data_IF_007073672685
#
_entry.id   IF_007073672685
#
_cell.length_a   1.000
_cell.length_b   1.000
_cell.length_c   1.000
_cell.angle_alpha   90.00
_cell.angle_beta   90.00
_cell.angle_gamma   90.00
#
_symmetry.space_group_name_H-M   'P 1'
#
loop_
_entity.id
_entity.type
_entity.pdbx_description
1 polymer ?
#
# COMPACT_ATOMS: atom_id res chain seq x y z
N UNK A 1 -22.49 -5.82 5.51
CA UNK A 1 -21.01 -6.88 5.83
C UNK A 1 -21.37 -7.64 6.68
N UNK A 2 -20.86 -8.78 6.14
CA UNK A 2 -21.35 -10.40 6.34
C UNK A 2 -20.56 -10.82 7.79
N UNK A 3 -20.91 -11.43 8.68
CA UNK A 3 -20.37 -12.42 9.91
C UNK A 3 -18.91 -12.81 9.81
N UNK A 4 -19.10 -13.20 8.63
CA UNK A 4 -17.76 -14.48 7.97
C UNK A 4 -16.65 -13.01 7.53
N UNK A 5 -16.61 -12.21 7.89
CA UNK A 5 -15.23 -11.30 7.72
C UNK A 5 -14.72 -11.42 8.65
N UNK A 6 -14.97 -11.30 9.92
CA UNK A 6 -14.31 -11.65 11.13
C UNK A 6 -13.50 -12.78 11.73
N UNK A 7 -13.76 -13.93 11.16
CA UNK A 7 -13.09 -15.14 11.70
C UNK A 7 -11.33 -14.95 11.51
N UNK A 8 -11.12 -14.00 10.23
CA UNK A 8 -9.61 -14.21 10.11
C UNK A 8 -9.23 -13.12 11.29
N UNK A 9 -9.91 -11.94 11.51
CA UNK A 9 -9.28 -11.46 12.67
C UNK A 9 -8.33 -11.42 14.06
N UNK A 10 -9.23 -13.06 14.13
CA UNK A 10 -8.25 -13.30 15.37
C UNK A 10 -7.43 -15.07 14.64
N UNK A 11 -7.03 -15.23 13.71
CA UNK A 11 -6.11 -16.08 13.68
C UNK A 11 -4.86 -15.69 13.25
N UNK A 12 -3.69 -15.63 14.18
CA UNK A 12 -2.28 -15.90 14.29
C UNK A 12 -1.34 -16.78 13.08
N UNK A 13 -1.04 -16.11 11.90
CA UNK A 13 -0.21 -17.23 11.60
C UNK A 13 1.10 -16.73 12.18
N UNK A 14 2.36 -18.18 11.76
CA UNK A 14 3.66 -17.81 11.53
C UNK A 14 3.96 -17.74 9.98
N UNK A 15 4.52 -16.71 9.87
CA UNK A 15 5.34 -16.58 8.52
C UNK A 15 6.84 -16.36 9.04
N UNK A 16 7.38 -16.83 6.96
CA UNK A 16 8.71 -16.80 7.46
C UNK A 16 9.18 -15.85 6.31
N UNK A 17 10.38 -15.41 6.36
CA UNK A 17 10.76 -14.25 5.98
C UNK A 17 11.84 -15.17 5.20
N UNK A 18 11.80 -15.22 3.35
CA UNK A 18 12.41 -14.97 2.00
C UNK A 18 13.58 -14.51 2.18
N UNK A 19 13.14 -13.08 1.68
CA UNK A 19 13.96 -12.18 1.49
C UNK A 19 14.00 -10.82 2.18
N UNK A 20 14.75 -10.03 2.48
CA UNK A 20 15.05 -8.61 2.80
C UNK A 20 15.85 -7.97 2.18
N UNK A 21 15.31 -6.87 1.76
CA UNK A 21 16.02 -6.07 0.60
C UNK A 21 15.83 -4.35 1.28
N UNK A 22 17.50 -3.62 1.12
CA UNK A 22 17.06 -2.00 0.79
C UNK A 22 17.09 -1.29 -0.05
N UNK A 23 16.11 -1.22 -0.96
CA UNK A 23 16.25 -0.72 -1.96
C UNK A 23 17.42 0.76 -2.00
N UNK A 24 16.70 1.36 -0.97
CA UNK A 24 17.40 2.76 -1.15
C UNK A 24 17.00 4.00 0.52
N UNK A 25 17.78 4.67 0.95
CA UNK A 25 17.84 5.07 2.24
C UNK A 25 17.24 4.47 3.37
N UNK A 26 16.19 4.74 3.56
CA UNK A 26 15.18 4.19 5.08
C UNK A 26 14.40 2.66 4.38
N UNK A 27 13.84 2.82 3.01
CA UNK A 27 12.99 1.89 2.76
C UNK A 27 13.48 0.40 2.77
N UNK A 28 12.58 -0.08 3.08
CA UNK A 28 13.17 -1.92 3.61
C UNK A 28 11.81 -2.65 3.03
N UNK A 29 11.77 -3.21 2.39
CA UNK A 29 11.19 -4.62 1.38
C UNK A 29 11.19 -5.84 2.21
N UNK A 30 10.39 -6.69 2.61
CA UNK A 30 10.42 -7.82 3.27
C UNK A 30 9.32 -8.82 2.29
N UNK A 31 9.73 -10.35 1.89
CA UNK A 31 8.97 -10.93 1.43
C UNK A 31 8.85 -12.42 2.15
N UNK A 32 8.04 -12.74 2.63
CA UNK A 32 7.61 -13.80 3.59
C UNK A 32 6.85 -14.71 2.96
N UNK A 33 6.61 -15.93 3.37
CA UNK A 33 6.00 -17.18 2.73
C UNK A 33 5.22 -17.14 3.68
N UNK A 34 4.01 -17.31 3.70
CA UNK A 34 2.53 -17.15 4.19
C UNK A 34 1.63 -18.41 3.78
N UNK A 35 2.06 -19.77 4.28
CA UNK A 35 1.48 -20.83 3.53
C UNK A 35 -0.23 -21.22 4.05
N UNK A 36 -0.30 -20.70 4.93
CA UNK A 36 -2.06 -20.46 5.92
C UNK A 36 -2.54 -19.31 6.24
N UNK A 37 -1.84 -18.55 4.90
CA UNK A 37 -2.91 -16.69 5.32
C UNK A 37 -3.18 -16.65 3.90
N UNK A 38 -4.51 -16.01 3.68
CA UNK A 38 -4.86 -15.66 2.05
C UNK A 38 -4.93 -13.90 2.51
N UNK A 39 -4.71 -13.71 1.52
CA UNK A 39 -5.05 -12.60 1.43
C UNK A 39 -5.61 -11.74 0.13
N UNK A 40 -6.24 -10.97 0.04
CA UNK A 40 -6.66 -9.78 -1.01
C UNK A 40 -5.39 -8.52 -1.28
N UNK A 41 -5.97 -8.31 -2.46
CA UNK A 41 -5.18 -7.15 -2.98
C UNK A 41 -5.40 -5.79 -2.01
N UNK A 42 -4.87 -4.86 -1.59
CA UNK A 42 -5.13 -3.88 -0.81
C UNK A 42 -5.06 -4.02 0.25
N UNK A 43 -5.22 -5.01 1.37
CA UNK A 43 -5.12 -5.44 2.57
C UNK A 43 -4.04 -5.11 3.23
N UNK A 44 -3.97 -4.98 4.93
CA UNK A 44 -2.97 -4.90 5.32
C UNK A 44 -3.31 -6.28 6.79
N UNK A 45 -2.24 -6.59 7.32
CA UNK A 45 -2.27 -7.07 8.88
C UNK A 45 -1.41 -6.52 9.85
N UNK A 46 -1.23 -6.84 10.75
CA UNK A 46 -0.55 -6.86 11.99
C UNK A 46 0.52 -7.76 12.22
N UNK A 47 1.43 -6.97 12.15
CA UNK A 47 2.59 -7.99 12.22
C UNK A 47 3.36 -7.87 13.63
N UNK A 48 3.86 -9.12 14.16
CA UNK A 48 4.51 -9.19 15.84
C UNK A 48 5.93 -9.97 15.60
N UNK A 49 6.87 -9.58 16.50
CA UNK A 49 7.37 -10.35 17.04
C UNK A 49 7.11 -11.57 17.10
N UNK A 50 7.88 -12.65 17.22
CA UNK A 50 7.63 -13.99 17.99
C UNK A 50 7.98 -13.83 19.19
N UNK A 51 9.07 -12.87 19.64
CA UNK A 51 9.45 -13.11 21.31
C UNK A 51 8.49 -11.76 22.16
N UNK A 52 8.06 -11.54 22.87
CA UNK A 52 8.33 -10.56 23.93
C UNK A 52 8.96 -9.24 23.74
N UNK A 53 8.04 -8.21 23.12
CA UNK A 53 9.12 -6.79 23.45
C UNK A 53 8.38 -5.87 23.93
N UNK A 54 8.97 -4.49 24.51
CA UNK A 54 8.35 -3.67 25.30
C UNK A 54 7.58 -2.59 25.22
N UNK A 55 7.64 -2.34 23.61
CA UNK A 55 7.14 -1.24 22.87
C UNK A 55 5.58 -2.06 22.59
N UNK A 56 4.49 -1.32 21.79
CA UNK A 56 3.63 -1.91 20.95
C UNK A 56 4.08 -2.75 20.15
N UNK A 57 3.86 -4.29 20.78
CA UNK A 57 4.39 -5.35 19.71
C UNK A 57 3.61 -5.85 18.79
N UNK A 58 3.17 -4.74 17.91
CA UNK A 58 2.91 -4.95 16.41
C UNK A 58 2.83 -3.64 15.84
N UNK A 59 3.04 -4.19 14.35
CA UNK A 59 2.69 -2.72 13.47
C UNK A 59 1.69 -3.39 12.24
N UNK A 60 0.30 -2.26 12.04
CA UNK A 60 -0.18 -2.62 10.81
C UNK A 60 1.02 -2.25 9.48
N UNK A 61 0.99 -3.02 8.76
CA UNK A 61 1.73 -2.74 6.99
C UNK A 61 0.56 -3.37 6.49
N UNK A 62 0.29 -2.88 5.30
CA UNK A 62 -0.10 -2.50 4.03
C UNK A 62 0.07 -3.82 3.39
N UNK A 63 0.03 -5.00 2.83
CA UNK A 63 0.45 -5.66 1.40
C UNK A 63 0.75 -5.61 0.40
N UNK A 64 2.14 -5.57 0.11
CA UNK A 64 2.68 -4.94 -1.57
C UNK A 64 2.63 -5.90 -2.35
N UNK A 65 2.09 -7.22 -2.45
CA UNK A 65 1.94 -8.10 -3.61
C UNK A 65 0.11 -8.18 -3.78
N UNK A 66 0.08 -8.88 -4.89
CA UNK A 66 -1.07 -9.06 -5.48
C UNK A 66 -0.61 -10.84 -4.90
N UNK A 67 -1.93 -11.45 -4.57
CA UNK A 67 -1.91 -12.85 -4.05
C UNK A 67 -1.51 -14.10 -5.24
N UNK A 68 -2.05 -13.65 -6.68
CA UNK A 68 -0.90 -14.44 -7.59
C UNK A 68 0.52 -14.21 -7.80
N UNK A 69 1.22 -13.42 -6.91
CA UNK A 69 2.45 -13.86 -6.78
C UNK A 69 3.09 -14.76 -5.79
N UNK A 70 2.30 -15.08 -5.11
CA UNK A 70 2.09 -16.10 -3.97
C UNK A 70 3.28 -16.05 -2.89
N UNK A 71 3.46 -14.42 -3.05
CA UNK A 71 4.49 -14.47 -1.81
C UNK A 71 4.20 -13.31 -1.02
N UNK A 72 3.98 -12.81 -0.24
CA UNK A 72 3.31 -12.02 0.90
C UNK A 72 4.77 -10.97 1.41
N UNK A 73 4.61 -9.69 0.29
CA UNK A 73 5.32 -8.97 0.20
C UNK A 73 4.84 -7.58 1.18
N UNK A 74 5.83 -6.98 2.19
CA UNK A 74 5.61 -5.85 2.54
C UNK A 74 6.72 -4.71 2.55
N UNK A 75 6.46 -3.60 2.80
CA UNK A 75 7.25 -2.07 2.53
C UNK A 75 7.29 -0.85 4.26
N UNK A 76 8.66 -0.71 4.34
CA UNK A 76 8.16 0.03 5.56
C UNK A 76 9.88 0.66 5.48
N UNK A 77 9.42 2.46 6.28
CA UNK A 77 10.49 2.90 5.92
C UNK A 77 11.25 2.78 7.40
N UNK A 78 12.50 2.03 7.87
CA UNK A 78 13.21 2.00 9.18
C UNK A 78 14.10 3.39 9.00
N UNK A 79 14.05 4.66 9.86
CA UNK A 79 15.16 5.42 10.06
C UNK A 79 15.65 5.21 11.58
N UNK A 80 16.94 6.32 11.37
CA UNK A 80 17.97 6.01 12.87
C UNK A 80 17.78 5.65 13.97
N UNK A 81 16.28 5.88 14.54
CA UNK A 81 15.43 5.51 15.40
C UNK A 81 14.76 4.48 15.82
N UNK A 82 14.83 3.12 15.24
CA UNK A 82 13.47 2.20 14.83
C UNK A 82 13.18 1.67 16.21
N UNK A 83 11.55 2.15 16.05
CA UNK A 83 10.95 0.79 17.15
C UNK A 83 12.27 -0.62 17.21
N UNK A 84 11.92 -1.31 18.58
CA UNK A 84 11.92 -2.31 18.66
C UNK A 84 12.15 -3.33 17.38
N UNK A 85 10.63 -3.29 17.08
CA UNK A 85 10.12 -4.39 15.84
C UNK A 85 10.75 -4.03 14.74
N UNK A 86 11.08 -2.81 14.22
CA UNK A 86 11.45 -2.46 12.95
C UNK A 86 13.63 -2.73 13.17
N UNK A 87 13.47 -2.62 14.68
CA UNK A 87 14.87 -2.91 14.63
C UNK A 87 15.10 -4.39 14.51
N UNK A 88 14.61 -5.20 14.81
CA UNK A 88 14.07 -6.74 14.22
C UNK A 88 14.36 -7.09 13.15
N UNK A 89 12.89 -5.99 12.62
CA UNK A 89 12.18 -6.48 11.62
C UNK A 89 13.94 -6.69 10.33
N UNK A 90 14.86 -4.98 10.75
CA UNK A 90 16.19 -4.55 9.99
C UNK A 90 17.00 -6.02 9.80
N UNK A 91 16.95 -6.63 10.97
CA UNK A 91 18.11 -7.70 11.04
C UNK A 91 17.53 -9.19 10.84
N UNK A 92 16.48 -9.09 10.73
CA UNK A 92 15.91 -10.77 10.35
C UNK A 92 17.13 -11.34 8.89
N UNK A 93 16.93 -12.74 9.28
CA UNK A 93 18.23 -13.48 7.84
C UNK A 93 16.68 -14.01 7.89
N UNK A 94 16.85 -14.31 6.50
CA UNK A 94 15.60 -16.15 5.55
C UNK A 94 15.79 -17.17 6.99
N UNK A 95 14.58 -17.53 7.08
CA UNK A 95 14.31 -18.53 7.51
C UNK A 95 13.70 -18.19 9.26
N UNK A 96 14.07 -16.74 9.40
CA UNK A 96 13.62 -16.05 11.02
C UNK A 96 11.78 -16.06 10.76
N UNK A 97 11.14 -16.12 11.93
CA UNK A 97 9.65 -16.03 11.68
C UNK A 97 9.16 -14.71 12.56
N UNK A 98 7.77 -14.43 11.70
CA UNK A 98 6.86 -13.21 12.89
C UNK A 98 5.36 -13.68 12.71
N UNK A 99 4.71 -13.52 13.69
CA UNK A 99 3.63 -13.22 13.92
C UNK A 99 2.62 -12.17 12.81
N UNK A 100 1.69 -13.14 11.92
CA UNK A 100 0.73 -11.94 11.38
C UNK A 100 -0.70 -12.39 12.26
N UNK A 101 -1.43 -11.38 12.42
CA UNK A 101 -2.70 -11.40 12.56
C UNK A 101 -3.35 -10.74 11.48
N UNK A 102 -4.28 -11.22 10.77
CA UNK A 102 -5.18 -10.82 9.49
C UNK A 102 -4.77 -11.92 8.37
N UNK A 103 -4.75 -11.86 7.19
CA UNK A 103 -4.60 -10.26 7.05
C UNK A 103 -6.25 -9.93 6.75
N UNK A 104 -6.74 -8.61 6.68
CA UNK A 104 -7.91 -7.69 6.44
C UNK A 104 -7.89 -6.16 5.74
N UNK A 105 -8.97 -5.80 5.65
CA UNK A 105 -8.87 -4.54 5.17
C UNK A 105 -9.86 -3.93 3.98
N UNK A 106 -11.04 -3.17 3.52
CA UNK A 106 -12.02 -2.64 2.89
C UNK A 106 -10.88 -1.69 1.94
N UNK A 107 -9.86 -1.73 1.58
CA UNK A 107 -9.04 -0.96 0.45
C UNK A 107 -8.73 -1.74 -0.69
N UNK A 108 -9.86 -1.88 -1.29
CA UNK A 108 -10.24 -3.04 -2.17
C UNK A 108 -10.69 -2.49 -4.05
N UNK A 109 -10.30 -2.88 -4.82
CA UNK A 109 -10.71 -2.42 -6.42
C UNK A 109 -12.66 -2.55 -6.31
N UNK A 110 -13.34 -1.41 -6.58
CA UNK A 110 -14.71 -1.37 -6.14
C UNK A 110 -15.46 -2.30 -7.11
N UNK A 111 -14.70 -1.88 -8.76
CA UNK A 111 -15.92 -2.21 -9.79
C UNK A 111 -14.91 -3.23 -10.89
N UNK A 112 -15.37 -3.29 -12.20
CA UNK A 112 -15.00 -4.06 -13.46
C UNK A 112 -14.68 -2.63 -14.28
N UNK A 113 -14.79 -1.38 -14.03
CA UNK A 113 -14.50 -0.75 -15.22
C UNK A 113 -14.25 0.87 -14.70
N UNK A 114 -14.94 1.52 -13.89
CA UNK A 114 -14.53 2.79 -13.53
C UNK A 114 -12.62 2.93 -13.40
N UNK A 115 -12.57 4.31 -14.16
CA UNK A 115 -11.06 4.64 -14.00
C UNK A 115 -10.57 4.82 -12.55
N UNK A 116 -9.27 3.97 -12.31
CA UNK A 116 -8.35 4.32 -10.69
C UNK A 116 -7.18 5.35 -10.74
N UNK A 117 -7.57 5.83 -9.67
CA UNK A 117 -6.46 7.26 -9.51
C UNK A 117 -6.05 6.44 -7.96
N UNK A 118 -5.07 6.18 -7.89
CA UNK A 118 -4.18 5.69 -6.66
C UNK A 118 -2.85 7.07 -6.42
N UNK A 119 -2.87 7.28 -5.32
CA UNK A 119 -2.18 8.46 -4.76
C UNK A 119 -1.64 8.42 -3.39
N UNK A 120 -0.66 7.98 -3.67
CA UNK A 120 0.55 7.65 -2.66
C UNK A 120 1.68 8.68 -1.99
N UNK A 121 1.76 8.66 -0.59
CA UNK A 121 2.84 9.35 -0.04
C UNK A 121 3.64 8.37 0.50
N UNK A 122 4.97 8.77 0.24
CA UNK A 122 6.29 7.79 0.61
C UNK A 122 6.01 6.26 0.88
N UNK A 123 5.57 5.86 2.04
CA UNK A 123 5.54 4.50 2.03
C UNK A 123 3.92 4.03 2.03
N UNK A 124 3.04 4.89 1.74
CA UNK A 124 1.65 4.60 1.10
C UNK A 124 1.83 3.98 -0.01
N UNK A 125 2.77 3.83 -1.15
CA UNK A 125 2.98 3.03 -2.34
C UNK A 125 2.56 1.92 -1.88
N UNK A 126 2.82 0.89 -0.90
CA UNK A 126 2.76 -0.51 -0.73
C UNK A 126 1.59 -0.81 -1.04
N UNK A 127 0.43 -0.82 -1.15
CA UNK A 127 -1.26 -1.32 -1.21
C UNK A 127 -1.14 -0.80 -2.82
N UNK A 128 -0.67 0.33 -3.17
CA UNK A 128 -0.85 0.66 -4.81
C UNK A 128 0.37 -0.24 -5.64
N UNK A 129 1.63 -1.10 -5.06
CA UNK A 129 1.91 -1.50 -6.00
C UNK A 129 1.16 -2.74 -6.13
N UNK A 130 0.35 -3.40 -4.92
CA UNK A 130 -0.33 -4.50 -4.88
C UNK A 130 -1.54 -4.23 -6.18
N UNK A 131 -2.33 -2.80 -6.00
CA UNK A 131 -3.05 -2.93 -7.48
C UNK A 131 -2.67 -2.84 -8.67
N UNK A 132 -1.09 -2.25 -8.73
CA UNK A 132 -0.85 -2.40 -10.10
C UNK A 132 -0.22 -3.80 -10.60
N UNK A 133 -0.16 -4.47 -9.68
CA UNK A 133 0.49 -5.58 -9.91
C UNK A 133 -0.88 -6.42 -10.40
N UNK A 134 -1.69 -6.38 -9.95
CA UNK A 134 -3.04 -6.87 -10.29
C UNK A 134 -3.79 -6.17 -11.36
N UNK A 135 -3.31 -5.32 -12.11
CA UNK A 135 -3.99 -4.33 -12.92
C UNK A 135 -3.47 -4.34 -14.06
N UNK A 136 -1.85 -4.59 -13.99
CA UNK A 136 -0.85 -4.45 -15.59
C UNK A 136 -1.26 -5.26 -16.84
N UNK A 137 -2.16 -6.67 -16.46
CA UNK A 137 -1.83 -7.20 -17.41
C UNK A 137 -3.95 -7.71 -17.55
N UNK A 138 -4.75 -7.16 -16.89
CA UNK A 138 -6.01 -7.57 -16.68
C UNK A 138 -7.22 -6.43 -16.67
N UNK A 139 -6.44 -5.52 -16.99
CA UNK A 139 -7.38 -4.03 -17.47
C UNK A 139 -7.76 -3.13 -18.33
N UNK A 140 -8.73 -2.84 -19.26
CA UNK A 140 -8.89 -1.76 -20.05
C UNK A 140 -9.01 -0.32 -19.46
N UNK A 141 -9.21 -0.52 -18.11
CA UNK A 141 -9.71 0.74 -17.47
C UNK A 141 -8.35 1.74 -17.29
N UNK A 142 -8.66 2.81 -17.43
CA UNK A 142 -7.85 3.81 -16.98
C UNK A 142 -7.19 3.70 -15.91
N UNK A 143 -5.61 3.62 -15.25
CA UNK A 143 -5.34 3.70 -14.16
C UNK A 143 -3.82 4.35 -14.02
N UNK A 144 -4.05 5.42 -13.16
CA UNK A 144 -3.19 6.38 -12.75
C UNK A 144 -2.67 6.72 -11.43
N UNK A 145 -1.23 6.56 -11.19
CA UNK A 145 -0.76 6.38 -9.67
C UNK A 145 -0.19 7.95 -10.08
N UNK A 146 -0.29 8.71 -8.99
CA UNK A 146 -0.02 9.89 -8.46
C UNK A 146 1.04 9.69 -7.39
N UNK A 147 2.25 9.66 -7.19
CA UNK A 147 3.35 9.12 -6.56
C UNK A 147 3.84 10.49 -5.74
N UNK A 148 3.65 10.80 -5.03
CA UNK A 148 4.41 12.00 -4.14
C UNK A 148 5.39 11.26 -3.44
N UNK A 149 6.72 11.70 -3.24
CA UNK A 149 7.79 11.30 -2.49
C UNK A 149 9.06 12.37 -2.39
N UNK A 150 9.41 12.68 -1.35
CA UNK A 150 10.40 13.24 -1.11
C UNK A 150 12.56 12.88 -1.11
N UNK A 151 12.23 11.55 -0.37
CA UNK A 151 13.44 10.53 -0.40
C UNK A 151 13.72 9.69 -1.36
N UNK A 152 12.94 9.32 -3.07
CA UNK A 152 12.90 8.67 -3.74
C UNK A 152 12.00 7.74 -3.76
N UNK A 153 11.43 7.03 -4.94
CA UNK A 153 10.05 6.54 -5.22
C UNK A 153 10.55 4.82 -5.14
N UNK A 154 10.04 4.37 -4.03
CA UNK A 154 9.95 2.76 -3.75
C UNK A 154 8.82 1.95 -4.93
N UNK A 155 10.13 1.06 -6.10
CA UNK A 155 9.27 0.19 -6.94
C UNK A 155 9.61 1.14 -8.43
N UNK A 156 9.98 1.92 -8.63
CA UNK A 156 9.81 3.39 -9.46
C UNK A 156 10.10 2.32 -11.25
N UNK A 157 11.65 1.31 -11.03
CA UNK A 157 11.41 0.48 -12.00
C UNK A 157 10.71 -0.21 -12.10
N UNK A 158 9.97 -1.38 -11.43
CA UNK A 158 8.99 -2.09 -12.06
C UNK A 158 7.82 -1.56 -12.04
N UNK A 159 7.59 0.06 -11.95
CA UNK A 159 6.27 0.43 -12.33
C UNK A 159 6.79 0.92 -13.50
N UNK A 160 7.54 1.53 -13.79
CA UNK A 160 8.19 2.19 -15.39
C UNK A 160 8.19 0.83 -16.27
N UNK A 161 8.60 -0.36 -16.21
CA UNK A 161 8.45 -1.48 -17.20
C UNK A 161 6.22 -2.07 -17.05
N UNK A 162 5.86 -1.45 -15.84
CA UNK A 162 4.20 -1.68 -16.16
C UNK A 162 3.89 -0.71 -16.75
N UNK A 163 4.02 0.75 -16.65
CA UNK A 163 3.43 1.67 -17.58
C UNK A 163 4.04 1.17 -19.39
N UNK A 164 5.10 0.71 -19.11
CA UNK A 164 6.18 0.82 -21.16
C UNK A 164 5.27 -0.11 -21.47
N UNK A 165 4.75 -1.49 -20.50
CA UNK A 165 3.94 -2.65 -21.28
C UNK A 165 2.28 -2.37 -21.25
N UNK A 166 1.91 -1.25 -21.02
CA UNK A 166 0.45 -1.30 -20.46
C UNK A 166 -0.10 0.14 -20.85
N UNK A 167 -0.44 1.09 -22.24
CA UNK A 167 -1.14 2.12 -22.06
C UNK A 167 -2.21 2.60 -21.76
N UNK A 168 -2.75 1.75 -20.44
CA UNK A 168 -4.33 2.45 -19.86
C UNK A 168 -3.36 2.57 -18.36
N UNK A 169 -2.19 2.59 -18.58
CA UNK A 169 -0.98 2.64 -17.22
C UNK A 169 -0.76 3.87 -17.14
N UNK A 170 -0.73 5.10 -16.12
CA UNK A 170 0.19 6.47 -16.54
C UNK A 170 0.34 6.76 -15.19
N UNK A 171 1.80 7.10 -14.86
CA UNK A 171 2.12 7.61 -13.86
C UNK A 171 3.01 8.80 -13.38
N UNK A 172 2.90 9.24 -12.37
CA UNK A 172 3.07 10.77 -12.17
C UNK A 172 4.25 10.89 -10.87
N UNK A 173 5.46 10.86 -11.17
CA UNK A 173 6.72 11.37 -10.25
C UNK A 173 6.83 11.91 -9.51
N UNK A 174 5.60 12.72 -8.37
CA UNK A 174 5.55 14.18 -8.15
C UNK A 174 6.32 14.51 -6.72
N UNK A 175 6.38 15.63 -6.41
CA UNK A 175 7.81 16.57 -5.46
C UNK A 175 6.90 17.86 -4.50
N UNK A 176 6.26 17.38 -3.65
CA UNK A 176 5.59 18.37 -2.78
C UNK A 176 3.82 18.48 -3.16
N UNK A 177 3.24 19.15 -2.02
CA UNK A 177 1.86 19.49 -1.62
C UNK A 177 1.30 19.76 -2.60
N UNK A 178 2.02 21.00 -3.34
CA UNK A 178 1.34 21.63 -4.19
C UNK A 178 1.12 20.97 -5.63
N UNK A 179 2.21 20.56 -5.75
CA UNK A 179 2.24 19.79 -7.00
C UNK A 179 0.90 18.98 -7.06
N UNK A 180 1.15 17.88 -6.31
CA UNK A 180 0.14 16.80 -5.71
C UNK A 180 -1.19 17.26 -6.00
N UNK A 181 -1.88 17.86 -5.33
CA UNK A 181 -3.17 18.45 -4.96
C UNK A 181 -3.07 19.33 -6.47
N UNK A 182 -2.48 19.97 -7.79
CA UNK A 182 -2.81 19.97 -8.54
C UNK A 182 -3.36 18.91 -10.18
N UNK A 183 -2.44 18.09 -9.41
CA UNK A 183 -3.08 16.94 -10.28
C UNK A 183 -3.76 16.24 -9.67
N UNK A 184 -4.33 15.80 -8.31
CA UNK A 184 -5.65 15.71 -7.54
C UNK A 184 -6.69 16.25 -8.27
N UNK A 185 -6.96 17.79 -8.35
CA UNK A 185 -7.81 18.46 -9.02
C UNK A 185 -7.76 18.19 -10.35
N UNK A 186 -7.20 18.19 -11.05
CA UNK A 186 -6.99 17.86 -12.52
C UNK A 186 -7.92 16.54 -12.59
N UNK A 187 -7.20 15.48 -12.37
CA UNK A 187 -7.91 14.19 -12.67
C UNK A 187 -9.61 14.12 -11.96
N UNK A 188 -9.52 14.97 -10.70
CA UNK A 188 -11.13 15.07 -9.88
C UNK A 188 -12.12 15.22 -11.46
N UNK A 189 -11.56 16.69 -12.23
CA UNK A 189 -12.02 17.27 -12.94
C UNK A 189 -12.52 16.29 -13.77
N UNK A 190 -11.60 15.68 -14.62
CA UNK A 190 -11.42 15.22 -15.73
C UNK A 190 -12.85 13.62 -15.73
N UNK A 191 -12.61 12.81 -14.64
CA UNK A 191 -13.50 11.83 -13.98
C UNK A 191 -14.41 12.12 -13.17
N UNK A 192 -14.02 13.38 -12.70
CA UNK A 192 -15.41 13.19 -11.78
C UNK A 192 -15.97 12.18 -10.86
N UNK A 193 -17.04 11.64 -10.57
CA UNK A 193 -17.68 10.98 -9.84
C UNK A 193 -17.89 9.57 -10.45
N UNK A 194 -17.12 9.40 -11.77
CA UNK A 194 -17.07 8.13 -12.79
C UNK A 194 -15.60 7.59 -12.28
N UNK A 195 -14.51 7.76 -11.84
CA UNK A 195 -13.36 7.52 -11.12
C UNK A 195 -13.44 7.27 -9.75
N UNK A 196 -12.75 6.20 -9.22
CA UNK A 196 -12.50 5.90 -7.82
C UNK A 196 -10.81 6.42 -7.19
N UNK A 197 -10.57 6.97 -6.22
CA UNK A 197 -9.56 7.43 -6.08
C UNK A 197 -9.28 6.69 -4.79
N UNK A 198 -7.81 6.49 -4.57
CA UNK A 198 -7.15 5.22 -3.48
C UNK A 198 -6.45 6.19 -3.04
N UNK A 199 -6.12 6.89 -1.52
CA UNK A 199 -5.40 7.22 -1.02
C UNK A 199 -4.49 7.01 0.09
N UNK A 200 -3.30 6.35 0.02
CA UNK A 200 -2.19 5.82 0.72
C UNK A 200 -1.37 6.87 1.49
N UNK A 201 -1.00 7.09 2.48
CA UNK A 201 0.04 7.51 2.93
C UNK A 201 -0.44 8.65 4.63
N UNK A 202 0.39 9.79 4.79
CA UNK A 202 0.79 10.46 5.84
C UNK A 202 -1.03 11.08 6.49
N UNK A 203 -1.37 10.69 7.36
CA UNK A 203 -2.73 11.55 8.28
C UNK A 203 -3.00 13.00 7.14
N UNK A 204 -2.45 13.72 7.36
CA UNK A 204 -2.01 15.01 6.76
C UNK A 204 -1.98 15.09 4.98
N UNK A 205 -1.24 14.01 4.34
CA UNK A 205 -1.38 14.08 2.94
C UNK A 205 -3.38 13.64 2.90
N UNK A 206 -3.62 12.28 3.67
CA UNK A 206 -4.47 12.00 3.07
C UNK A 206 -6.03 13.15 3.18
N UNK A 207 -5.47 14.03 4.23
CA UNK A 207 -6.59 14.85 4.95
C UNK A 207 -6.11 16.00 3.56
N UNK A 208 -5.28 16.20 2.84
CA UNK A 208 -5.05 17.48 2.09
C UNK A 208 -5.58 16.70 0.66
N UNK A 209 -5.48 15.55 0.41
CA UNK A 209 -5.75 14.83 -0.95
C UNK A 209 -7.60 14.75 -1.32
N UNK A 210 -7.98 14.41 0.19
CA UNK A 210 -9.47 14.23 0.79
C UNK A 210 -10.53 15.59 0.47
N UNK A 211 -9.68 16.80 0.71
CA UNK A 211 -10.36 18.03 1.11
C UNK A 211 -10.14 18.37 -0.58
N UNK A 212 -8.83 18.47 -1.07
CA UNK A 212 -9.16 18.46 -3.10
C UNK A 212 -9.92 18.33 -3.35
N UNK A 213 -10.56 16.30 -3.45
CA UNK A 213 -11.14 16.21 -3.83
C UNK A 213 -12.83 16.46 -3.42
N UNK A 214 -12.59 16.52 -2.22
CA UNK A 214 -14.14 16.79 -1.79
C UNK A 214 -14.73 18.34 -2.36
N UNK A 215 -14.29 19.42 -2.15
CA UNK A 215 -13.69 20.95 -3.11
C UNK A 215 -13.92 20.33 -4.30
N UNK A 216 -13.82 20.02 -5.15
CA UNK A 216 -13.95 19.42 -6.36
C UNK A 216 -15.30 18.40 -6.48
N UNK A 217 -16.08 18.23 -5.64
CA UNK A 217 -17.60 17.58 -5.97
C UNK A 217 -17.29 16.12 -6.31
N UNK A 218 -16.15 15.33 -5.49
CA UNK A 218 -16.31 13.69 -5.69
C UNK A 218 -16.49 13.58 -4.49
N UNK A 219 -17.49 12.36 -4.19
CA UNK A 219 -18.40 12.36 -3.36
C UNK A 219 -17.58 10.97 -2.34
N UNK A 220 -17.94 11.40 -1.26
CA UNK A 220 -16.97 10.49 -0.75
C UNK A 220 -17.11 8.69 -0.84
N UNK A 221 -18.26 8.10 -1.59
CA UNK A 221 -17.95 7.07 -1.72
C UNK A 221 -17.53 6.81 -2.82
N UNK A 222 -16.91 7.37 -3.55
CA UNK A 222 -16.01 7.31 -4.79
C UNK A 222 -14.62 7.50 -3.71
N UNK A 223 -13.84 7.28 -2.69
CA UNK A 223 -13.00 8.29 -1.86
C UNK A 223 -12.22 7.39 -1.12
N UNK A 224 -11.21 6.40 -1.44
CA UNK A 224 -10.68 5.41 -0.22
C UNK A 224 -9.39 5.96 0.30
N UNK A 225 -9.64 5.54 1.39
CA UNK A 225 -8.37 5.87 2.41
C UNK A 225 -8.24 4.65 3.10
N UNK A 226 -6.44 4.56 3.04
CA UNK A 226 -5.57 4.00 3.73
C UNK A 226 -4.76 4.42 4.71
N UNK A 227 -5.12 4.76 5.81
CA UNK A 227 -4.17 5.74 6.94
C UNK A 227 -3.29 4.93 7.59
N UNK A 228 -1.99 5.07 6.99
CA UNK A 228 -1.02 4.61 7.85
C UNK A 228 -0.89 5.97 9.23
N UNK A 229 -0.55 4.94 10.17
CA UNK A 229 -0.57 5.56 11.50
C UNK A 229 0.99 4.65 11.80
N UNK A 230 1.80 6.01 12.78
CA UNK A 230 3.17 6.13 12.85
C UNK A 230 3.62 4.83 12.92
N UNK A 231 4.83 5.02 11.88
CA UNK A 231 6.36 4.18 11.28
C UNK A 231 7.34 4.39 12.54
#
# INVERSE_FOLDING_TARGET
MALNDYKGVFKTDIIELVKSENPFGDYYVFDFKAPNSKWFTGEHGFFSLTEKIKDRGWRALSIASNPEEGIMKVATKIGNKPSQFKAKLKSMKKGDTIKLRGPFGNFKIQDQSSPIILIAGGIGIAPMRAFLEKLKHNTSREVILLYSSHDGYLFQEEFNEIEKNNDTITLHYLTGRQELSKYIKNYALQYSNRGYFYISGTLDMIKGATNTLTENKITKKRILNDPFYGY
#
